data_IF_106992435546
#
_entry.id   IF_106992435546
#
_cell.length_a   1.000
_cell.length_b   1.000
_cell.length_c   1.000
_cell.angle_alpha   90.00
_cell.angle_beta   90.00
_cell.angle_gamma   90.00
#
_symmetry.space_group_name_H-M   'P 1'
#
loop_
_entity.id
_entity.type
_entity.pdbx_description
1 polymer ?
#
# COMPACT_ATOMS: atom_id res chain seq x y z
N UNK A 1 7.80 -3.41 -20.70
CA UNK A 1 5.99 -3.14 -20.48
C UNK A 1 6.24 -2.86 -18.41
N UNK A 2 5.72 -1.81 -18.44
CA UNK A 2 5.39 -2.20 -16.62
C UNK A 2 4.80 -3.14 -16.20
N UNK A 3 5.14 -3.67 -15.23
CA UNK A 3 4.11 -4.38 -14.41
C UNK A 3 2.81 -3.64 -14.18
N UNK A 4 1.77 -4.47 -14.51
CA UNK A 4 0.54 -3.72 -13.69
C UNK A 4 -0.24 -4.24 -12.58
N UNK A 5 -0.17 -4.31 -11.54
CA UNK A 5 -1.05 -4.77 -10.25
C UNK A 5 -2.51 -3.69 -9.94
N UNK A 6 -3.78 -4.30 -10.19
CA UNK A 6 -4.62 -4.03 -10.77
C UNK A 6 -5.83 -5.25 -9.67
N UNK A 7 -7.19 -4.60 -9.50
CA UNK A 7 -8.08 -5.27 -9.24
C UNK A 7 -8.33 -6.56 -10.06
N UNK A 8 -8.98 -7.77 -10.20
CA UNK A 8 -10.31 -8.38 -10.78
C UNK A 8 -11.44 -8.38 -11.10
N UNK A 9 -11.60 -6.86 -9.97
CA UNK A 9 -13.40 -6.90 -10.22
C UNK A 9 -13.05 -5.82 -11.60
N UNK A 10 -14.07 -5.90 -12.43
CA UNK A 10 -14.52 -4.91 -13.61
C UNK A 10 -14.45 -3.55 -13.52
N UNK A 11 -13.75 -2.95 -13.87
CA UNK A 11 -13.91 -1.39 -13.92
C UNK A 11 -15.34 -0.99 -14.55
N UNK A 12 -16.01 -0.31 -13.74
CA UNK A 12 -17.05 0.61 -14.59
C UNK A 12 -17.13 2.02 -14.58
N UNK A 13 -18.18 2.18 -14.81
CA UNK A 13 -18.03 4.01 -15.15
C UNK A 13 -18.05 4.71 -13.83
N UNK A 14 -19.11 4.36 -13.08
CA UNK A 14 -18.85 4.98 -11.58
C UNK A 14 -18.20 4.53 -10.57
N UNK A 15 -17.72 3.46 -10.41
CA UNK A 15 -16.40 2.90 -9.46
C UNK A 15 -15.39 2.67 -10.16
N UNK A 16 -13.68 3.89 -9.92
CA UNK A 16 -12.82 3.57 -11.05
C UNK A 16 -11.43 3.44 -9.88
N UNK A 17 -12.04 3.59 -8.66
CA UNK A 17 -10.98 3.34 -7.44
C UNK A 17 -11.66 2.67 -6.45
N UNK A 18 -10.57 1.86 -5.32
CA UNK A 18 -11.32 1.40 -4.36
C UNK A 18 -11.64 -0.37 -4.59
N UNK A 19 -11.21 -0.72 -5.85
CA UNK A 19 -11.65 -2.36 -6.29
C UNK A 19 -10.97 -3.29 -5.85
N UNK A 20 -9.79 -2.89 -5.24
CA UNK A 20 -8.69 -3.37 -4.28
C UNK A 20 -8.06 -2.49 -3.26
N UNK A 21 -7.38 -3.04 -2.42
CA UNK A 21 -6.62 -1.88 -1.16
C UNK A 21 -5.34 -1.39 -1.54
N UNK A 22 -4.77 -2.15 -2.61
CA UNK A 22 -3.51 -1.42 -3.52
C UNK A 22 -2.09 -2.32 -2.70
N UNK A 23 -0.92 -1.43 -2.76
CA UNK A 23 0.33 -2.70 -2.42
C UNK A 23 1.22 -1.71 -0.97
N UNK A 24 0.96 -2.22 0.10
CA UNK A 24 2.11 -2.24 1.14
C UNK A 24 3.31 -2.77 0.96
N UNK A 25 4.04 -2.05 1.45
CA UNK A 25 5.44 -2.45 1.81
C UNK A 25 5.81 -2.18 3.10
N UNK A 26 6.27 -3.58 3.91
CA UNK A 26 6.80 -3.38 5.22
C UNK A 26 8.03 -3.87 5.28
N UNK A 27 9.03 -2.45 5.76
CA UNK A 27 10.32 -2.53 5.82
C UNK A 27 10.51 -2.53 7.67
N UNK A 28 11.51 -2.26 8.31
CA UNK A 28 12.26 -2.57 8.94
C UNK A 28 12.98 -1.12 9.67
N UNK A 29 12.76 -0.14 9.17
CA UNK A 29 13.67 1.37 8.92
C UNK A 29 12.74 2.01 10.64
N UNK A 30 13.70 3.00 10.77
CA UNK A 30 13.00 3.50 12.14
C UNK A 30 11.91 4.13 11.67
N UNK A 31 10.72 4.47 12.44
CA UNK A 31 9.11 5.25 12.23
C UNK A 31 9.27 5.86 13.05
N UNK A 32 8.50 7.23 13.32
CA UNK A 32 8.92 8.21 13.81
C UNK A 32 8.40 7.99 15.66
N UNK A 33 7.54 7.22 15.85
CA UNK A 33 6.74 6.64 16.77
C UNK A 33 8.05 5.93 17.74
N UNK A 34 9.10 5.59 16.97
CA UNK A 34 9.96 4.33 17.51
C UNK A 34 9.61 2.96 17.62
N UNK A 35 10.48 2.32 17.39
CA UNK A 35 9.87 0.52 17.48
C UNK A 35 9.40 -0.08 16.25
N UNK A 36 8.50 -0.85 16.38
CA UNK A 36 7.76 -1.17 15.32
C UNK A 36 5.99 -0.75 16.02
N UNK A 37 4.88 -0.53 14.60
CA UNK A 37 3.57 -0.49 14.52
C UNK A 37 3.05 -1.27 13.51
N UNK A 38 1.41 -0.74 14.02
CA UNK A 38 0.88 -1.71 12.67
C UNK A 38 0.53 -0.93 11.70
N UNK A 39 0.03 -2.06 10.81
CA UNK A 39 -0.67 -1.15 8.95
C UNK A 39 -2.17 -0.90 9.97
N UNK A 40 -2.14 0.65 9.52
CA UNK A 40 -4.10 0.55 9.78
C UNK A 40 -4.74 -0.39 8.87
N UNK A 41 -5.82 -0.82 9.13
CA UNK A 41 -6.79 -1.73 8.30
C UNK A 41 -6.68 -3.12 8.22
N UNK A 42 -5.38 -3.15 8.42
CA UNK A 42 -4.74 -5.08 8.36
C UNK A 42 -4.96 -5.12 9.69
N UNK A 43 -5.26 -6.34 9.78
CA UNK A 43 -4.78 -7.40 11.41
C UNK A 43 -3.69 -8.10 11.33
N UNK A 44 -2.47 -8.21 12.39
CA UNK A 44 -1.45 -8.38 12.47
C UNK A 44 -0.30 -8.54 10.88
N UNK A 45 -0.67 -6.95 10.92
CA UNK A 45 0.54 -6.63 9.59
C UNK A 45 1.21 -5.63 10.55
N UNK A 46 2.69 -5.73 10.59
CA UNK A 46 3.45 -4.93 11.54
C UNK A 46 3.96 -4.35 9.99
N UNK A 47 5.44 -3.30 10.85
CA UNK A 47 6.16 -2.37 10.28
C UNK A 47 7.36 -1.60 11.07
N UNK A 48 8.41 -0.93 10.74
CA UNK A 48 9.05 -0.18 11.64
C UNK A 48 10.54 -1.27 12.22
N UNK A 49 11.45 -0.61 12.37
CA UNK A 49 12.12 -1.36 13.41
C UNK A 49 13.62 -0.15 13.52
N UNK A 50 14.94 -0.96 13.83
CA UNK A 50 16.11 0.14 13.56
C UNK A 50 17.17 0.21 12.90
N UNK A 51 16.73 -0.20 11.60
CA UNK A 51 17.85 -0.44 10.32
C UNK A 51 16.97 0.53 9.59
N UNK A 52 17.56 1.84 9.87
CA UNK A 52 17.89 2.75 8.66
C UNK A 52 18.07 2.46 7.40
N UNK A 53 18.87 1.61 6.75
CA UNK A 53 19.42 0.93 5.79
C UNK A 53 18.78 -0.12 5.13
N UNK A 54 17.22 -0.23 5.84
CA UNK A 54 16.67 -1.73 5.29
C UNK A 54 16.45 -1.75 3.61
N UNK A 55 16.77 -2.47 3.12
CA UNK A 55 16.45 -3.35 1.84
C UNK A 55 14.69 -3.70 1.81
N UNK A 56 14.00 -3.31 1.80
CA UNK A 56 12.45 -3.39 1.67
C UNK A 56 12.08 -4.10 0.11
N UNK A 57 13.20 -4.04 -0.81
CA UNK A 57 12.79 -4.62 -2.25
C UNK A 57 13.46 -3.29 -3.03
N UNK A 58 13.06 -4.06 -4.33
CA UNK A 58 12.60 -2.27 -5.61
C UNK A 58 11.28 -2.88 -6.39
N UNK A 59 11.24 -1.48 -6.05
CA UNK A 59 9.59 -1.48 -7.10
C UNK A 59 9.85 -0.69 -8.22
N UNK A 60 10.33 -1.34 -9.40
CA UNK A 60 10.50 -0.27 -10.72
C UNK A 60 9.75 -0.81 -12.08
N UNK A 61 8.99 0.42 -12.66
CA UNK A 61 8.72 -0.01 -13.87
C UNK A 61 6.73 -0.52 -13.72
N UNK A 62 5.82 0.00 -12.44
CA UNK A 62 5.13 -0.21 -12.21
C UNK A 62 3.80 0.18 -11.61
N UNK A 63 2.66 0.04 -12.22
CA UNK A 63 1.44 0.43 -12.41
C UNK A 63 0.42 -0.01 -11.36
N UNK A 64 0.03 0.98 -10.26
CA UNK A 64 -0.99 0.41 -9.54
C UNK A 64 -2.40 1.09 -9.85
N UNK A 65 -3.30 0.41 -10.26
CA UNK A 65 -4.29 0.96 -10.82
C UNK A 65 -5.68 0.37 -10.13
N UNK A 66 -6.56 1.37 -9.41
CA UNK A 66 -8.64 1.25 -9.14
C UNK A 66 -7.90 0.65 -7.61
N UNK A 67 -6.88 1.13 -6.75
CA UNK A 67 -6.39 0.27 -5.45
C UNK A 67 -7.00 2.02 -4.44
N UNK A 68 -7.20 1.86 -3.38
CA UNK A 68 -7.72 2.47 -2.30
C UNK A 68 -9.03 2.67 -1.58
N UNK A 69 -9.41 0.61 -1.56
CA UNK A 69 -10.26 0.39 -1.09
C UNK A 69 -10.45 0.98 0.81
N UNK A 70 -12.01 1.13 1.28
CA UNK A 70 -12.24 1.26 2.29
C UNK A 70 -12.38 0.03 2.94
N UNK A 71 -11.48 -0.55 3.30
CA UNK A 71 -12.05 -2.36 4.31
C UNK A 71 -12.26 -2.50 5.56
N UNK A 72 -12.77 -0.84 6.51
CA UNK A 72 -13.08 -1.17 8.31
C UNK A 72 -14.74 -1.37 7.64
N UNK A 73 -15.40 -1.30 6.66
CA UNK A 73 -16.82 -1.55 6.28
C UNK A 73 -17.52 -2.88 5.88
N UNK A 74 -16.63 -3.69 5.51
CA UNK A 74 -16.81 -4.93 4.91
C UNK A 74 -16.56 -4.29 2.74
N UNK A 75 -16.82 -5.24 2.05
CA UNK A 75 -16.72 -5.06 0.79
C UNK A 75 -18.26 -4.43 0.90
N UNK A 76 -18.43 -3.06 0.79
CA UNK A 76 -20.02 -2.52 0.14
C UNK A 76 -20.45 -1.92 1.34
N UNK A 77 -19.71 -1.39 2.37
CA UNK A 77 -20.86 -0.70 3.46
C UNK A 77 -19.25 0.82 3.37
N UNK A 78 -20.10 1.73 4.05
CA UNK A 78 -20.07 3.36 4.48
C UNK A 78 -18.88 3.17 5.49
N UNK A 79 -17.10 3.53 5.03
CA UNK A 79 -16.53 5.12 5.61
C UNK A 79 -16.55 4.42 7.02
N UNK A 80 -15.63 3.34 6.98
CA UNK A 80 -15.30 3.08 8.35
C UNK A 80 -13.79 4.34 8.42
N UNK A 81 -12.97 5.11 7.65
CA UNK A 81 -11.89 5.96 7.73
C UNK A 81 -10.94 4.66 7.56
N UNK A 82 -11.31 3.66 7.60
CA UNK A 82 -9.93 2.33 7.87
C UNK A 82 -9.84 2.40 6.13
N UNK A 83 -8.71 3.01 5.46
CA UNK A 83 -8.53 2.50 3.70
C UNK A 83 -6.95 2.41 3.87
N UNK A 84 -6.86 1.56 3.07
CA UNK A 84 -5.19 1.16 2.26
C UNK A 84 -5.43 2.11 0.76
N UNK A 85 -4.05 2.53 0.77
CA UNK A 85 -3.75 3.54 0.06
C UNK A 85 -3.56 2.49 -1.35
N UNK A 86 -3.73 3.31 -2.56
CA UNK A 86 -3.12 2.21 -4.22
C UNK A 86 -1.54 2.10 -3.41
N UNK A 87 -0.82 3.01 -2.83
CA UNK A 87 0.54 2.78 -2.42
C UNK A 87 0.77 3.23 -1.03
N UNK A 88 1.47 2.20 0.02
CA UNK A 88 1.51 2.56 1.14
C UNK A 88 3.24 1.75 1.41
N UNK A 89 4.39 2.48 1.97
CA UNK A 89 5.75 2.77 2.06
C UNK A 89 6.15 2.63 3.93
N UNK A 90 5.58 1.54 4.64
CA UNK A 90 5.77 1.89 6.17
C UNK A 90 7.04 1.40 6.10
N UNK A 91 7.41 2.07 6.71
CA UNK A 91 9.19 2.22 7.75
C UNK A 91 9.96 1.56 6.59
N UNK A 92 9.93 1.59 5.48
CA UNK A 92 11.26 1.18 4.44
C UNK A 92 12.33 2.00 4.61
N UNK A 93 13.38 1.18 4.36
CA UNK A 93 14.68 2.03 4.06
C UNK A 93 15.18 2.74 2.80
N UNK A 94 16.88 3.53 3.66
CA UNK A 94 16.80 4.14 2.41
C UNK A 94 17.76 3.36 1.32
N UNK A 95 17.63 2.03 1.64
CA UNK A 95 18.34 1.05 0.15
C UNK A 95 17.09 0.45 -0.59
N UNK A 96 15.66 0.99 0.15
CA UNK A 96 14.86 0.88 -0.88
C UNK A 96 14.54 1.10 -2.29
N UNK A 97 14.66 0.80 -3.39
CA UNK A 97 14.39 1.59 -4.51
C UNK A 97 12.89 1.50 -5.13
N UNK A 98 12.42 2.73 -5.12
CA UNK A 98 11.14 3.30 -5.41
C UNK A 98 11.01 4.03 -6.83
N UNK A 99 11.07 3.22 -7.58
CA UNK A 99 10.95 4.59 -9.34
C UNK A 99 10.32 4.26 -10.10
N UNK A 100 9.94 4.72 -11.12
CA UNK A 100 8.84 4.73 -12.35
C UNK A 100 7.74 4.19 -12.12
N UNK A 101 7.15 4.49 -10.83
CA UNK A 101 5.96 3.66 -10.18
C UNK A 101 4.94 5.04 -10.58
N UNK A 102 3.51 4.31 -11.40
CA UNK A 102 2.43 5.47 -11.31
C UNK A 102 1.09 4.54 -10.44
N UNK A 103 0.19 5.42 -9.45
CA UNK A 103 -0.27 5.12 -9.01
C UNK A 103 -1.88 5.82 -9.60
N UNK A 104 -2.88 5.48 -9.85
CA UNK A 104 -4.13 6.00 -10.63
C UNK A 104 -5.60 5.07 -10.21
N UNK A 105 -6.82 6.24 -10.38
CA UNK A 105 -7.99 5.86 -11.01
C UNK A 105 -8.70 6.16 -8.97
#
# INVERSE_FOLDING_TARGET
>A
EPITFTSLVSVNSTQRRGLWGGVVICGYAPIATGGTNMIEGLTGVSYGGTNASDFSGTLRYVRIWHGGADIGGGLGGEGSGKEINGLTLAGVGSSTTVEYVEVAF
#
